data_IF_041219093027
#
_entry.id   IF_041219093027
#
_cell.length_a   1.000
_cell.length_b   1.000
_cell.length_c   1.000
_cell.angle_alpha   90.00
_cell.angle_beta   90.00
_cell.angle_gamma   90.00
#
_symmetry.space_group_name_H-M   'P 1'
#
loop_
_entity.id
_entity.type
_entity.pdbx_description
1 polymer ?
#
# COMPACT_ATOMS: atom_id res chain seq x y z
N UNK A 1 26.80 -9.27 -24.88
CA UNK A 1 26.02 -11.33 -25.06
C UNK A 1 26.04 -11.92 -24.02
N UNK A 2 26.05 -11.85 -22.99
CA UNK A 2 26.05 -12.37 -21.54
C UNK A 2 24.54 -11.79 -21.34
N UNK A 3 24.56 -10.50 -21.07
CA UNK A 3 24.03 -9.74 -20.20
C UNK A 3 22.60 -9.71 -20.31
N UNK A 4 21.84 -10.20 -22.21
CA UNK A 4 21.11 -10.67 -22.52
C UNK A 4 20.75 -12.05 -22.42
N UNK A 5 21.58 -13.17 -22.26
CA UNK A 5 21.07 -14.37 -22.15
C UNK A 5 20.95 -14.08 -20.17
N UNK A 6 21.34 -13.35 -19.71
CA UNK A 6 20.87 -13.40 -18.36
C UNK A 6 19.75 -13.22 -18.17
N UNK A 7 19.05 -12.21 -18.66
CA UNK A 7 18.22 -11.17 -18.63
C UNK A 7 17.17 -12.95 -19.76
N UNK A 8 17.03 -13.18 -20.34
CA UNK A 8 16.70 -14.39 -20.57
C UNK A 8 16.20 -15.28 -19.78
N UNK A 9 16.91 -16.01 -19.82
CA UNK A 9 17.06 -17.21 -18.55
C UNK A 9 16.35 -16.38 -17.13
N UNK A 10 16.81 -15.33 -16.55
CA UNK A 10 15.85 -14.49 -14.97
C UNK A 10 14.38 -14.76 -15.59
N UNK A 11 14.19 -14.10 -17.32
CA UNK A 11 12.56 -14.44 -17.77
C UNK A 11 12.03 -15.60 -17.18
N UNK A 12 13.07 -16.63 -17.90
CA UNK A 12 12.50 -18.50 -17.99
C UNK A 12 12.23 -18.68 -16.16
N UNK A 13 13.10 -19.05 -15.68
CA UNK A 13 13.07 -18.70 -14.41
C UNK A 13 12.25 -18.62 -13.46
N UNK A 14 11.57 -16.78 -13.60
CA UNK A 14 10.54 -15.68 -13.34
C UNK A 14 9.46 -16.93 -13.91
N UNK A 15 9.15 -17.12 -15.20
CA UNK A 15 8.01 -18.04 -15.55
C UNK A 15 7.54 -19.34 -14.91
N UNK A 16 8.56 -20.04 -14.92
CA UNK A 16 8.84 -21.58 -14.40
C UNK A 16 8.63 -21.10 -12.60
N UNK A 17 9.15 -20.29 -12.03
CA UNK A 17 8.93 -20.25 -10.41
C UNK A 17 7.40 -19.33 -10.15
N UNK A 18 7.31 -18.96 -11.14
CA UNK A 18 5.55 -18.70 -10.89
C UNK A 18 4.44 -19.27 -10.42
N UNK A 19 4.43 -20.24 -10.56
CA UNK A 19 3.84 -21.26 -10.20
C UNK A 19 4.06 -21.99 -8.46
N UNK A 20 5.60 -21.87 -8.27
CA UNK A 20 5.91 -22.13 -7.43
C UNK A 20 6.41 -20.79 -5.97
N UNK A 21 5.44 -19.77 -6.67
CA UNK A 21 5.66 -18.32 -5.98
C UNK A 21 4.85 -18.65 -4.72
N UNK A 22 4.62 -19.45 -3.86
CA UNK A 22 3.86 -19.69 -2.75
C UNK A 22 4.35 -18.94 -1.80
N UNK A 23 5.61 -19.39 -1.18
CA UNK A 23 6.57 -19.15 0.36
C UNK A 23 6.65 -17.57 0.56
N UNK A 24 7.45 -16.93 -0.77
CA UNK A 24 7.66 -15.47 -0.49
C UNK A 24 6.76 -14.57 -0.74
N UNK A 25 5.72 -15.03 -1.69
CA UNK A 25 4.60 -14.41 -1.78
C UNK A 25 3.40 -14.18 -0.39
N UNK A 26 3.17 -15.22 0.09
CA UNK A 26 2.73 -15.72 1.21
C UNK A 26 3.25 -14.80 2.62
N UNK A 27 4.34 -14.75 2.22
CA UNK A 27 5.18 -14.74 3.84
C UNK A 27 5.27 -12.75 3.31
N UNK A 28 5.17 -12.33 2.36
CA UNK A 28 5.10 -10.96 2.01
C UNK A 28 3.80 -10.66 2.38
N UNK A 29 2.73 -11.03 2.01
CA UNK A 29 1.24 -11.10 1.94
C UNK A 29 0.96 -11.12 3.85
N UNK A 30 1.48 -11.92 4.26
CA UNK A 30 1.16 -12.48 5.83
C UNK A 30 1.66 -11.27 6.44
N UNK A 31 2.87 -10.82 6.11
CA UNK A 31 3.27 -9.68 6.97
C UNK A 31 3.00 -8.62 6.67
N UNK A 32 2.10 -7.90 5.83
CA UNK A 32 1.60 -6.83 5.32
C UNK A 32 0.06 -6.80 6.17
N UNK A 33 -0.65 -8.16 6.19
CA UNK A 33 -1.64 -8.27 6.54
C UNK A 33 -1.43 -8.04 8.50
N UNK A 34 -0.25 -8.70 9.05
CA UNK A 34 -0.22 -8.32 10.52
C UNK A 34 0.19 -6.85 10.73
N UNK A 35 1.26 -6.12 9.85
CA UNK A 35 1.46 -4.56 9.93
C UNK A 35 0.03 -3.69 9.59
N UNK A 36 -0.84 -4.23 9.15
CA UNK A 36 -1.65 -3.51 8.88
C UNK A 36 -3.15 -3.98 9.60
N UNK A 37 -2.92 -5.10 10.51
CA UNK A 37 -3.86 -5.14 11.58
C UNK A 37 -4.09 -4.21 12.17
N UNK A 38 -5.01 -4.06 12.59
CA UNK A 38 -6.33 -2.89 13.30
C UNK A 38 -6.61 -4.02 14.57
N UNK A 39 -6.46 -3.83 15.67
CA UNK A 39 -6.98 -4.55 17.22
C UNK A 39 -7.85 -3.76 17.04
N UNK A 40 -7.72 -2.45 17.90
CA UNK A 40 -8.77 -1.63 18.44
C UNK A 40 -8.47 -0.46 17.91
N UNK A 41 -9.68 0.51 17.75
CA UNK A 41 -9.36 2.40 17.65
C UNK A 41 -9.92 2.93 19.44
N UNK A 42 -9.64 4.59 18.89
CA UNK A 42 -10.08 5.46 19.91
C UNK A 42 -10.47 6.34 19.66
N UNK A 43 -11.95 6.79 19.82
CA UNK A 43 -12.57 7.76 19.73
C UNK A 43 -12.94 8.47 20.94
N UNK A 44 -12.72 9.77 20.75
CA UNK A 44 -13.39 10.50 22.23
C UNK A 44 -13.31 10.09 23.74
N UNK A 45 -12.24 9.38 23.12
CA UNK A 45 -11.80 8.48 25.05
C UNK A 45 -12.00 7.26 25.19
N UNK A 46 -13.22 6.97 24.17
CA UNK A 46 -13.62 5.40 24.11
C UNK A 46 -12.98 4.78 23.41
N UNK A 47 -13.09 3.38 23.74
CA UNK A 47 -12.15 2.01 23.17
C UNK A 47 -13.01 1.30 22.52
N UNK A 48 -13.05 0.63 20.98
CA UNK A 48 -13.77 0.48 20.02
C UNK A 48 -12.80 -0.95 19.72
N UNK A 49 -13.64 -2.09 20.19
CA UNK A 49 -12.64 -3.31 19.53
C UNK A 49 -13.35 -4.43 18.65
N UNK A 50 -14.46 -4.28 18.38
CA UNK A 50 -15.51 -4.89 17.44
C UNK A 50 -15.23 -4.27 16.07
N UNK A 51 -15.28 -5.39 15.04
CA UNK A 51 -14.25 -5.26 13.76
C UNK A 51 -15.34 -4.48 12.72
N UNK A 52 -16.63 -4.28 13.29
CA UNK A 52 -17.91 -3.89 12.73
C UNK A 52 -18.16 -2.54 13.08
N UNK A 53 -17.50 -1.85 13.93
CA UNK A 53 -18.07 -0.68 14.72
C UNK A 53 -16.61 0.17 14.15
N UNK A 54 -15.67 -0.91 13.97
CA UNK A 54 -14.12 -0.26 13.31
C UNK A 54 -14.31 0.08 12.19
N UNK A 55 -14.62 -0.46 10.79
CA UNK A 55 -14.97 -0.67 9.88
C UNK A 55 -15.89 0.47 9.62
N UNK A 56 -17.43 1.02 10.28
CA UNK A 56 -18.48 1.80 10.70
C UNK A 56 -17.30 3.48 10.86
N UNK A 57 -16.86 3.61 11.43
CA UNK A 57 -15.99 4.83 12.31
C UNK A 57 -15.20 4.93 11.06
N UNK A 58 -14.38 3.95 10.64
CA UNK A 58 -13.54 5.00 9.80
C UNK A 58 -14.06 5.38 8.32
N UNK A 59 -15.12 4.48 7.38
CA UNK A 59 -16.05 4.57 6.42
C UNK A 59 -16.53 6.47 7.03
N UNK A 60 -16.88 6.67 8.17
CA UNK A 60 -17.35 7.73 8.16
C UNK A 60 -16.73 9.29 8.59
N UNK A 61 -15.43 8.65 9.10
CA UNK A 61 -14.64 9.46 9.56
C UNK A 61 -13.86 9.94 8.24
N UNK A 62 -13.44 8.90 7.13
CA UNK A 62 -12.83 9.31 5.83
C UNK A 62 -14.22 10.25 4.95
N UNK A 63 -14.99 9.46 5.29
CA UNK A 63 -16.24 10.02 3.98
C UNK A 63 -16.46 11.41 4.39
N UNK A 64 -16.01 11.83 5.55
CA UNK A 64 -16.51 13.12 5.95
C UNK A 64 -15.26 14.51 5.85
N UNK A 65 -14.05 13.26 5.84
CA UNK A 65 -12.91 14.38 5.83
C UNK A 65 -12.42 14.24 3.83
N UNK A 66 -12.72 13.93 3.43
CA UNK A 66 -13.08 13.42 1.59
C UNK A 66 -13.72 14.45 1.04
N UNK A 67 -14.92 14.92 1.73
CA UNK A 67 -15.57 15.68 1.61
C UNK A 67 -15.49 17.31 1.71
N UNK A 68 -14.30 17.53 2.84
CA UNK A 68 -13.73 18.94 3.11
C UNK A 68 -12.55 18.68 1.87
N UNK A 69 -13.07 20.65 1.44
CA UNK A 69 -12.43 21.01 0.18
C UNK A 69 -10.55 20.13 -0.26
N UNK A 70 -11.11 20.39 -1.52
CA UNK A 70 -10.13 18.90 -2.74
C UNK A 70 -8.62 20.04 -3.02
N UNK A 71 -8.89 21.21 -2.29
CA UNK A 71 -8.01 22.40 -2.60
C UNK A 71 -6.39 21.90 -2.51
N UNK A 72 -5.93 20.97 -2.10
CA UNK A 72 -4.63 20.31 -2.47
C UNK A 72 -4.61 19.05 -3.31
N UNK A 73 -4.85 18.38 -4.69
CA UNK A 73 -4.06 17.79 -5.61
C UNK A 73 -3.30 18.19 -6.47
N UNK A 74 -2.66 18.12 -6.18
CA UNK A 74 -1.03 18.50 -7.23
C UNK A 74 -1.45 17.89 -8.69
N UNK A 75 -2.03 18.21 -9.32
CA UNK A 75 -2.31 17.99 -10.99
C UNK A 75 -1.11 17.35 -11.31
N UNK A 76 -0.94 16.47 -11.69
CA UNK A 76 0.30 15.40 -12.38
C UNK A 76 0.59 16.05 -13.21
N UNK A 77 0.60 17.29 -13.80
CA UNK A 77 0.53 18.00 -14.99
C UNK A 77 2.17 19.18 -14.30
N UNK A 78 1.87 19.44 -13.25
CA UNK A 78 2.81 20.66 -12.51
C UNK A 78 3.90 19.61 -12.23
N UNK A 79 5.19 18.98 -13.01
CA UNK A 79 6.00 18.81 -12.94
C UNK A 79 7.21 19.68 -12.57
N UNK A 80 6.94 21.01 -12.39
CA UNK A 80 8.42 21.74 -12.44
C UNK A 80 8.59 22.07 -10.56
N UNK A 81 7.70 21.77 -9.44
CA UNK A 81 8.30 21.72 -7.94
C UNK A 81 9.14 21.05 -7.95
N UNK A 82 9.86 20.12 -8.09
CA UNK A 82 10.68 18.92 -7.74
C UNK A 82 12.56 18.57 -8.17
N UNK A 83 12.86 19.90 -8.18
CA UNK A 83 14.04 20.28 -9.42
C UNK A 83 14.88 20.38 -7.41
N UNK A 84 14.30 21.19 -6.54
CA UNK A 84 14.95 21.42 -5.42
C UNK A 84 15.11 20.35 -4.05
N UNK A 85 16.07 19.74 -4.64
CA UNK A 85 16.81 19.12 -2.79
C UNK A 85 17.41 18.59 -3.42
N UNK A 86 19.06 18.70 -4.01
CA UNK A 86 20.21 18.08 -3.89
C UNK A 86 21.85 18.75 -4.29
N UNK A 87 21.92 19.94 -3.35
CA UNK A 87 23.26 20.09 -3.59
C UNK A 87 23.91 19.82 -2.58
#
# INVERSE_FOLDING_TARGET
MEEMEWRQRSKALWLKSRDNNTRFFHKAASQRRRLNHIGCIQIEGERWTERADIVTHLVNHFSKSFSKDRRWRPLWRDKELLRVTLT
#
